data_IF_336160419599
#
_entry.id   IF_336160419599
#
_cell.length_a   1.000
_cell.length_b   1.000
_cell.length_c   1.000
_cell.angle_alpha   90.00
_cell.angle_beta   90.00
_cell.angle_gamma   90.00
#
_symmetry.space_group_name_H-M   'P 1'
#
loop_
_entity.id
_entity.type
_entity.pdbx_description
1 polymer ?
#
# COMPACT_ATOMS: atom_id res chain seq x y z
N UNK A 1 -9.45 -26.45 -12.38
CA UNK A 1 -9.19 -25.50 -13.42
C UNK A 1 -9.95 -23.91 -12.98
N UNK A 2 -10.38 -23.78 -11.82
CA UNK A 2 -10.93 -22.37 -11.16
C UNK A 2 -9.63 -21.94 -11.61
N UNK A 3 -8.34 -21.87 -10.98
CA UNK A 3 -6.75 -21.46 -10.53
C UNK A 3 -6.04 -21.09 -12.07
N UNK A 4 -6.42 -21.82 -13.08
CA UNK A 4 -5.79 -21.43 -14.37
C UNK A 4 -6.48 -20.16 -15.51
N UNK A 5 -7.58 -20.06 -15.16
CA UNK A 5 -9.06 -18.87 -15.51
C UNK A 5 -8.47 -17.53 -14.18
N UNK A 6 -8.00 -17.98 -13.18
CA UNK A 6 -7.76 -16.02 -12.11
C UNK A 6 -6.48 -16.33 -12.30
N UNK A 7 -5.74 -17.11 -12.88
CA UNK A 7 -3.95 -16.83 -12.60
C UNK A 7 -3.49 -17.13 -11.40
N UNK A 8 -4.30 -17.54 -10.25
CA UNK A 8 -3.87 -17.50 -9.19
C UNK A 8 -2.61 -18.57 -8.59
N UNK A 9 -2.28 -19.54 -9.35
CA UNK A 9 -1.28 -20.69 -9.50
C UNK A 9 -0.44 -19.59 -10.02
N UNK A 10 0.09 -18.42 -10.95
CA UNK A 10 0.90 -17.79 -11.52
C UNK A 10 1.44 -17.08 -10.05
N UNK A 11 0.58 -16.42 -9.68
CA UNK A 11 0.69 -15.17 -8.31
C UNK A 11 1.28 -15.99 -7.72
N UNK A 12 0.84 -17.34 -7.03
CA UNK A 12 1.51 -17.87 -6.07
C UNK A 12 2.63 -18.78 -6.16
N UNK A 13 3.26 -18.74 -7.32
CA UNK A 13 4.18 -19.55 -7.69
C UNK A 13 5.41 -18.45 -7.35
N UNK A 14 4.52 -16.72 -7.98
CA UNK A 14 5.82 -15.72 -8.31
C UNK A 14 6.00 -15.41 -6.63
N UNK A 15 4.87 -14.93 -5.97
CA UNK A 15 5.31 -14.61 -4.16
C UNK A 15 6.33 -15.98 -3.92
N UNK A 16 5.68 -16.69 -3.36
CA UNK A 16 5.99 -17.96 -2.39
C UNK A 16 7.98 -18.01 -2.87
N UNK A 17 8.03 -17.74 -4.62
CA UNK A 17 9.96 -17.72 -4.93
C UNK A 17 10.51 -16.13 -4.26
N UNK A 18 9.57 -15.15 -4.44
CA UNK A 18 9.74 -13.72 -4.11
C UNK A 18 10.45 -14.13 -2.94
N UNK A 19 9.57 -14.22 -2.02
CA UNK A 19 9.29 -14.09 -0.57
C UNK A 19 10.73 -15.09 -0.11
N UNK A 20 11.21 -16.05 -0.40
CA UNK A 20 12.06 -17.72 -0.61
C UNK A 20 13.41 -16.80 -0.77
N UNK A 21 13.77 -15.91 -1.20
CA UNK A 21 15.18 -15.23 -1.88
C UNK A 21 15.09 -14.13 -1.62
N UNK A 22 13.90 -13.13 -1.10
CA UNK A 22 14.65 -12.03 -0.26
C UNK A 22 14.17 -12.18 1.21
N UNK A 23 15.09 -11.37 1.67
CA UNK A 23 14.93 -11.27 3.56
C UNK A 23 13.29 -10.67 3.65
N UNK A 24 12.39 -10.58 4.54
CA UNK A 24 11.15 -10.54 5.09
C UNK A 24 10.91 -9.38 4.95
N UNK A 25 11.69 -8.42 4.95
CA UNK A 25 12.07 -6.76 5.22
C UNK A 25 10.68 -6.35 4.99
N UNK A 26 10.19 -5.31 5.33
CA UNK A 26 8.95 -4.39 5.20
C UNK A 26 8.81 -3.88 3.85
N UNK A 27 10.11 -3.42 3.25
CA UNK A 27 10.06 -3.19 2.22
C UNK A 27 9.88 -3.98 1.34
N UNK A 28 10.82 -5.47 1.03
CA UNK A 28 10.48 -6.87 0.58
C UNK A 28 9.18 -6.80 -0.10
N UNK A 29 8.10 -6.87 1.62
CA UNK A 29 7.09 -7.19 1.34
C UNK A 29 5.95 -6.59 0.36
N UNK A 30 6.56 -5.00 0.95
CA UNK A 30 5.56 -4.13 0.05
C UNK A 30 5.64 -4.53 -1.86
N UNK A 31 7.19 -4.48 -2.09
CA UNK A 31 7.58 -4.74 -3.06
C UNK A 31 6.55 -6.05 -3.88
N UNK A 32 6.75 -6.68 -3.02
CA UNK A 32 5.89 -8.43 -3.69
C UNK A 32 4.69 -8.02 -4.10
N UNK A 33 3.79 -6.94 -3.56
CA UNK A 33 2.56 -6.53 -3.44
C UNK A 33 2.53 -5.86 -4.47
N UNK A 34 3.31 -5.10 -4.93
CA UNK A 34 3.29 -4.04 -6.04
C UNK A 34 3.29 -4.86 -7.14
N UNK A 35 4.01 -6.08 -7.11
CA UNK A 35 4.99 -6.64 -8.73
C UNK A 35 3.85 -6.90 -9.86
N UNK A 36 4.49 -6.28 -10.78
CA UNK A 36 3.98 -6.89 -12.45
C UNK A 36 3.98 -8.06 -12.74
N UNK A 37 5.06 -8.46 -12.09
CA UNK A 37 5.82 -10.00 -12.41
C UNK A 37 6.42 -9.87 -13.72
N UNK A 38 7.41 -8.86 -14.49
CA UNK A 38 7.56 -8.61 -15.26
C UNK A 38 9.67 -7.88 -14.84
N UNK A 39 10.27 -8.35 -15.89
CA UNK A 39 11.03 -7.13 -15.46
C UNK A 39 11.78 -5.71 -15.34
N UNK A 40 10.92 -5.50 -16.61
CA UNK A 40 10.50 -3.73 -16.05
C UNK A 40 9.52 -3.01 -15.45
N UNK A 41 8.71 -4.37 -14.70
CA UNK A 41 7.54 -3.54 -13.70
C UNK A 41 6.21 -2.75 -14.24
N UNK A 42 6.64 -3.04 -15.87
CA UNK A 42 5.50 -2.03 -16.39
C UNK A 42 4.11 -2.60 -16.05
N UNK A 43 2.79 -1.66 -15.84
CA UNK A 43 1.94 -2.33 -15.52
C UNK A 43 1.29 -2.78 -16.84
N UNK A 44 0.64 -4.15 -16.50
CA UNK A 44 0.19 -5.37 -17.32
C UNK A 44 -1.40 -5.22 -16.77
N UNK A 45 -2.31 -5.13 -17.95
CA UNK A 45 -3.73 -5.13 -17.51
C UNK A 45 -4.27 -6.74 -17.65
N UNK A 46 -5.11 -7.09 -16.46
CA UNK A 46 -5.49 -9.06 -16.76
C UNK A 46 -5.17 -9.00 -15.22
N UNK A 47 -5.46 -10.54 -14.89
CA UNK A 47 -5.37 -10.63 -13.38
C UNK A 47 -3.87 -12.09 -12.94
N UNK A 48 -3.43 -11.72 -14.28
CA UNK A 48 -1.63 -12.23 -14.07
C UNK A 48 -0.83 -12.00 -13.10
N UNK A 49 -0.95 -10.34 -12.79
CA UNK A 49 0.14 -9.77 -12.29
C UNK A 49 -0.06 -10.16 -10.57
N UNK A 50 0.56 -9.76 -9.48
CA UNK A 50 0.38 -9.38 -7.74
C UNK A 50 -0.38 -8.20 -7.97
N UNK A 51 0.02 -7.21 -8.26
CA UNK A 51 -0.74 -6.39 -8.64
C UNK A 51 -1.90 -6.47 -9.58
N UNK A 52 -3.09 -6.38 -9.38
CA UNK A 52 -3.67 -6.78 -10.66
C UNK A 52 -4.20 -5.69 -11.21
N UNK A 53 -4.25 -5.50 -12.44
CA UNK A 53 -5.14 -3.94 -13.21
C UNK A 53 -6.24 -4.45 -13.87
N UNK A 54 -7.01 -3.68 -13.88
CA UNK A 54 -8.38 -4.07 -14.62
C UNK A 54 -7.99 -3.78 -16.35
N UNK A 55 -8.13 -4.89 -17.27
CA UNK A 55 -8.24 -4.51 -18.75
C UNK A 55 -9.69 -4.96 -19.27
N UNK A 56 -9.68 -4.87 -20.55
CA UNK A 56 -11.17 -4.09 -21.33
C UNK A 56 -12.08 -5.26 -21.17
N UNK A 57 -11.55 -6.47 -20.89
CA UNK A 57 -12.90 -7.66 -20.65
C UNK A 57 -12.54 -8.25 -19.19
N UNK A 58 -11.85 -7.53 -18.69
CA UNK A 58 -11.83 -8.05 -17.24
C UNK A 58 -12.00 -6.80 -15.96
N UNK A 59 -13.07 -6.84 -15.30
CA UNK A 59 -13.23 -5.69 -14.51
C UNK A 59 -12.50 -5.66 -12.77
N UNK A 60 -12.04 -6.23 -12.96
CA UNK A 60 -11.06 -6.76 -11.63
C UNK A 60 -9.59 -5.66 -11.18
N UNK A 61 -9.75 -5.58 -10.25
CA UNK A 61 -8.98 -4.79 -9.89
C UNK A 61 -8.45 -5.34 -7.97
N UNK A 62 -7.57 -4.91 -7.30
CA UNK A 62 -7.34 -5.34 -5.91
C UNK A 62 -8.27 -4.28 -4.99
N UNK A 63 -8.74 -4.16 -4.45
CA UNK A 63 -9.03 -3.66 -3.17
C UNK A 63 -8.41 -2.63 -2.24
N UNK A 64 -7.65 -3.60 -2.01
CA UNK A 64 -6.38 -2.70 -0.75
C UNK A 64 -5.57 -3.75 -1.17
N UNK A 65 -4.19 -3.89 -0.54
CA UNK A 65 -2.89 -4.26 0.01
C UNK A 65 -3.11 -4.02 1.30
N UNK A 66 -2.47 -4.81 2.54
CA UNK A 66 -2.43 -5.13 3.78
C UNK A 66 -0.42 -5.73 3.64
N UNK A 67 -0.33 -5.84 4.90
CA UNK A 67 0.67 -6.16 5.39
C UNK A 67 1.06 -5.77 7.08
N UNK A 68 0.87 -7.16 8.13
CA UNK A 68 0.97 -6.96 9.70
C UNK A 68 1.78 -7.39 9.89
N UNK A 69 2.66 -6.48 10.26
CA UNK A 69 4.18 -6.78 11.03
C UNK A 69 3.79 -6.93 12.21
N UNK A 70 4.63 -7.82 13.10
CA UNK A 70 4.53 -8.60 14.60
C UNK A 70 6.00 -8.38 15.46
N UNK A 71 6.30 -7.11 15.43
CA UNK A 71 7.40 -6.90 16.31
C UNK A 71 6.99 -7.12 18.69
N UNK A 72 7.64 -8.58 18.51
CA UNK A 72 7.73 -8.40 19.83
C UNK A 72 6.50 -8.75 20.65
N UNK A 73 5.48 -8.05 21.50
CA UNK A 73 3.80 -8.09 21.95
C UNK A 73 3.35 -7.02 20.86
N UNK A 74 3.39 -6.24 20.20
CA UNK A 74 2.89 -5.02 19.01
C UNK A 74 2.88 -5.66 17.48
N UNK A 75 1.90 -5.19 17.03
CA UNK A 75 1.52 -5.20 15.43
C UNK A 75 1.37 -3.99 14.90
N UNK A 76 2.00 -3.85 13.86
CA UNK A 76 1.54 -2.58 12.89
C UNK A 76 1.16 -2.95 11.31
N UNK A 77 -0.24 -2.64 11.24
CA UNK A 77 -0.69 -3.04 9.70
C UNK A 77 -0.43 -2.00 9.20
N UNK A 78 0.11 -1.84 7.56
CA UNK A 78 0.22 -1.40 6.47
C UNK A 78 -0.44 -1.69 5.74
N UNK A 79 -1.49 -0.23 5.20
CA UNK A 79 -2.22 -0.30 4.27
C UNK A 79 -2.63 0.39 2.98
N UNK A 80 -2.65 -0.05 1.99
CA UNK A 80 -2.97 1.34 0.87
C UNK A 80 -4.35 1.79 0.69
N UNK A 81 -5.16 1.37 1.80
CA UNK A 81 -6.69 2.26 1.41
C UNK A 81 -7.59 2.50 0.33
N UNK A 82 -6.73 1.68 -0.79
CA UNK A 82 -6.99 1.44 -2.67
C UNK A 82 -6.79 0.53 -3.08
N UNK A 83 -7.21 0.33 -4.31
CA UNK A 83 -6.63 -0.31 -5.28
C UNK A 83 -4.63 0.37 -5.84
N UNK A 84 -4.09 -0.56 -6.69
CA UNK A 84 -3.06 -0.51 -6.79
C UNK A 84 -1.79 -0.08 -6.14
N UNK A 85 -1.23 -1.19 -5.70
CA UNK A 85 -0.58 -1.21 -4.36
C UNK A 85 0.86 -0.19 -5.19
N UNK A 86 1.17 -0.81 -6.65
CA UNK A 86 2.28 -0.06 -7.22
C UNK A 86 2.20 1.37 -7.63
N UNK A 87 1.27 2.08 -7.08
CA UNK A 87 1.12 3.47 -6.92
C UNK A 87 1.09 4.21 -5.96
N UNK A 88 0.11 3.66 -4.66
CA UNK A 88 -0.37 3.71 -3.76
C UNK A 88 0.71 4.21 -2.56
N UNK A 89 0.07 4.61 -1.59
CA UNK A 89 1.16 4.54 -0.26
C UNK A 89 1.25 3.88 0.61
N UNK A 90 1.54 2.74 1.51
CA UNK A 90 1.32 2.41 2.26
C UNK A 90 1.52 3.02 3.41
N UNK A 91 0.19 3.18 4.19
CA UNK A 91 0.43 4.08 5.92
C UNK A 91 0.21 2.92 7.32
N UNK A 92 0.56 3.22 8.11
CA UNK A 92 0.90 2.43 9.47
C UNK A 92 -0.78 2.52 9.97
N UNK A 93 -1.43 1.97 10.35
CA UNK A 93 -2.67 1.93 11.16
C UNK A 93 -2.46 0.64 12.50
N UNK A 94 -2.66 1.43 13.97
CA UNK A 94 -2.53 0.41 15.29
C UNK A 94 -4.03 -0.17 15.54
N UNK A 95 -4.04 -0.85 16.48
CA UNK A 95 -5.58 -1.01 16.97
C UNK A 95 -5.38 -1.30 18.62
N UNK A 96 -5.71 -0.33 19.87
CA UNK A 96 -5.65 -0.93 21.19
C UNK A 96 -6.71 -0.51 21.81
N UNK A 97 -7.11 -1.25 22.55
CA UNK A 97 -8.57 -0.86 23.74
C UNK A 97 -9.26 -0.57 23.16
N UNK A 98 -10.01 -0.94 21.82
CA UNK A 98 -10.95 -0.02 20.96
C UNK A 98 -10.50 1.40 20.70
N UNK A 99 -9.17 1.62 20.93
CA UNK A 99 -8.64 3.03 19.67
C UNK A 99 -8.28 2.80 18.20
N UNK A 100 -8.25 3.18 17.63
CA UNK A 100 -7.73 3.34 16.57
C UNK A 100 -7.00 4.96 15.91
N UNK A 101 -5.96 5.40 15.38
CA UNK A 101 -5.84 6.43 14.36
C UNK A 101 -7.73 7.01 13.94
N UNK A 102 -7.58 8.43 14.30
CA UNK A 102 -8.90 9.48 14.09
C UNK A 102 -9.52 8.65 13.12
N UNK A 103 -10.77 9.04 13.24
CA UNK A 103 -11.66 8.73 11.91
C UNK A 103 -12.15 7.31 11.52
N UNK A 104 -11.05 6.51 11.62
CA UNK A 104 -10.84 4.85 11.23
C UNK A 104 -12.34 4.17 11.96
N UNK A 105 -12.18 4.50 13.34
CA UNK A 105 -13.40 4.25 14.23
C UNK A 105 -14.99 4.32 13.52
N UNK A 106 -14.97 5.35 12.39
CA UNK A 106 -16.01 5.38 11.76
C UNK A 106 -16.37 5.19 10.25
N UNK A 107 -17.21 4.27 10.15
CA UNK A 107 -17.08 3.80 8.73
C UNK A 107 -17.26 4.30 7.73
N UNK A 108 -18.06 5.47 7.75
CA UNK A 108 -18.46 6.43 6.67
C UNK A 108 -17.26 7.28 6.33
N UNK A 109 -16.66 7.75 7.37
CA UNK A 109 -15.28 8.31 7.23
C UNK A 109 -14.29 7.08 6.50
N UNK A 110 -14.06 6.13 6.73
CA UNK A 110 -13.36 5.38 6.44
C UNK A 110 -13.59 4.29 4.83
N UNK A 111 -15.31 5.29 4.28
CA UNK A 111 -15.75 4.70 3.07
C UNK A 111 -15.00 6.08 2.21
N UNK A 112 -15.65 6.91 3.08
CA UNK A 112 -15.03 8.16 2.11
C UNK A 112 -13.64 8.68 1.34
N UNK A 113 -12.37 7.83 2.63
CA UNK A 113 -11.11 7.83 2.68
C UNK A 113 -10.75 7.04 1.58
N UNK A 114 -11.37 5.93 1.61
CA UNK A 114 -11.41 5.02 0.48
C UNK A 114 -11.59 4.98 -1.08
N UNK A 115 -12.40 6.71 -1.06
CA UNK A 115 -12.95 6.31 -2.37
C UNK A 115 -11.95 7.67 -2.73
N UNK A 116 -11.48 8.05 -1.41
CA UNK A 116 -10.80 9.54 -2.29
C UNK A 116 -9.40 8.98 -2.63
N UNK A 117 -8.74 7.69 -1.74
CA UNK A 117 -7.35 6.90 -2.11
C UNK A 117 -7.56 6.64 -3.22
N UNK A 118 -8.87 5.76 -4.00
CA UNK A 118 -9.10 5.08 -4.99
C UNK A 118 -8.97 6.04 -5.93
N UNK A 119 -9.87 7.15 -6.24
CA UNK A 119 -9.56 8.23 -6.89
C UNK A 119 -8.24 8.81 -7.36
N UNK A 120 -7.47 9.06 -5.99
CA UNK A 120 -5.90 9.70 -6.56
C UNK A 120 -5.29 8.27 -7.19
N UNK A 121 -5.18 6.77 -6.85
CA UNK A 121 -4.48 5.65 -7.59
C UNK A 121 -4.89 5.58 -8.74
N UNK A 122 -6.51 5.95 -9.20
CA UNK A 122 -6.27 5.89 -10.23
C UNK A 122 -5.88 6.76 -11.47
N UNK A 123 -5.98 7.94 -10.73
CA UNK A 123 -5.01 8.79 -11.58
C UNK A 123 -4.01 9.07 -11.84
N UNK A 124 -3.19 8.05 -10.96
CA UNK A 124 -1.65 7.96 -10.81
C UNK A 124 -1.37 6.89 -11.84
N UNK A 125 -2.44 5.64 -12.22
CA UNK A 125 -2.30 4.85 -13.09
C UNK A 125 -2.16 5.56 -14.51
N UNK A 126 -3.55 6.39 -14.76
CA UNK A 126 -3.91 6.87 -16.02
C UNK A 126 -2.27 7.92 -16.00
N UNK A 127 -1.64 8.15 -15.50
CA UNK A 127 -0.51 9.34 -15.94
C UNK A 127 0.45 8.26 -15.19
N UNK A 128 0.98 7.23 -15.60
CA UNK A 128 1.84 6.14 -14.83
C UNK A 128 3.49 6.52 -15.44
N UNK A 129 3.10 7.05 -16.63
CA UNK A 129 4.72 7.76 -16.94
C UNK A 129 5.36 9.11 -16.10
N UNK A 130 4.31 9.80 -15.68
CA UNK A 130 4.91 10.42 -14.96
C UNK A 130 4.58 10.59 -13.36
N UNK A 131 4.30 8.84 -12.98
CA UNK A 131 4.68 8.68 -11.88
C UNK A 131 5.70 7.96 -11.48
N UNK A 132 6.04 7.29 -12.62
CA UNK A 132 7.63 6.58 -12.37
C UNK A 132 8.50 7.53 -12.76
N UNK A 133 8.32 8.86 -13.54
CA UNK A 133 9.53 10.14 -13.29
C UNK A 133 9.86 10.68 -12.15
N UNK A 134 8.59 11.18 -11.60
CA UNK A 134 8.43 12.27 -10.60
C UNK A 134 7.78 11.96 -9.43
N UNK A 135 6.64 10.77 -9.42
CA UNK A 135 5.85 10.67 -8.34
C UNK A 135 6.44 9.63 -7.24
N UNK A 136 7.49 8.38 -7.81
CA UNK A 136 7.58 7.26 -7.42
C UNK A 136 8.45 7.44 -6.44
N UNK A 137 9.57 8.39 -6.90
CA UNK A 137 10.94 8.86 -5.54
C UNK A 137 9.81 9.56 -4.31
N UNK A 138 9.02 10.61 -4.95
CA UNK A 138 8.73 10.70 -3.74
C UNK A 138 7.76 9.76 -2.55
N UNK A 139 7.18 9.35 -3.22
CA UNK A 139 6.07 8.05 -2.32
C UNK A 139 7.07 7.16 -1.88
N UNK A 140 8.06 6.67 -2.35
CA UNK A 140 9.17 6.04 -1.67
C UNK A 140 10.04 7.08 -0.32
N UNK A 141 10.21 7.78 -0.64
CA UNK A 141 10.59 8.66 0.21
C UNK A 141 9.72 9.29 1.88
N UNK A 142 8.23 9.06 1.31
CA UNK A 142 7.06 9.74 2.68
C UNK A 142 7.04 7.98 3.13
N UNK A 143 7.19 6.81 2.28
CA UNK A 143 7.14 5.34 3.19
C UNK A 143 8.13 5.31 4.08
N UNK A 144 9.63 5.74 3.53
CA UNK A 144 10.95 5.71 4.50
C UNK A 144 10.35 6.54 5.86
N UNK A 145 10.09 7.65 5.84
CA UNK A 145 9.95 8.34 6.38
C UNK A 145 8.68 7.96 7.43
N UNK A 146 7.64 7.45 7.06
CA UNK A 146 6.68 6.95 7.92
C UNK A 146 7.17 5.51 8.62
N UNK A 147 8.06 4.65 7.91
CA UNK A 147 8.95 3.30 8.75
C UNK A 147 9.85 3.91 9.59
N UNK A 148 10.60 5.14 9.73
CA UNK A 148 11.24 5.83 10.84
C UNK A 148 10.57 6.43 12.10
N UNK A 149 9.47 7.11 11.40
CA UNK A 149 8.61 7.56 12.82
C UNK A 149 8.04 6.07 13.36
N UNK A 150 7.46 5.38 12.73
CA UNK A 150 7.03 4.27 13.46
C UNK A 150 7.96 2.81 14.44
N UNK A 151 8.77 2.79 13.19
CA UNK A 151 10.02 1.69 14.08
C UNK A 151 11.11 2.54 15.48
N UNK A 152 11.46 4.11 14.74
CA UNK A 152 11.99 4.57 15.95
C UNK A 152 11.87 4.38 17.81
N UNK A 153 12.24 3.65 17.97
CA UNK A 153 12.22 3.56 19.81
C UNK A 153 10.83 2.69 19.96
N UNK A 154 10.53 1.52 19.09
CA UNK A 154 9.47 0.98 19.02
C UNK A 154 9.06 0.07 20.32
N UNK A 155 9.79 -0.15 21.21
CA UNK A 155 9.74 -0.88 22.38
C UNK A 155 9.70 -0.23 23.04
N UNK A 156 9.71 0.54 23.00
CA UNK A 156 9.51 1.97 24.30
C UNK A 156 8.49 2.65 24.43
N UNK A 157 7.44 2.04 22.96
CA UNK A 157 6.52 2.83 22.92
C UNK A 157 5.23 2.69 23.51
N UNK A 158 4.18 3.36 24.55
CA UNK A 158 2.75 2.52 24.44
C UNK A 158 1.70 2.90 23.24
N UNK A 159 1.09 2.11 23.24
CA UNK A 159 -0.16 2.18 22.59
C UNK A 159 -0.47 3.48 21.79
N UNK A 160 -0.79 4.10 22.95
CA UNK A 160 -1.53 5.88 22.43
C UNK A 160 0.12 6.54 21.90
N UNK A 161 1.16 6.46 21.92
CA UNK A 161 2.14 7.13 21.73
C UNK A 161 1.96 6.33 19.85
N UNK A 162 1.89 5.41 19.54
CA UNK A 162 2.05 4.37 18.59
C UNK A 162 0.72 5.06 17.69
N UNK A 163 -0.22 5.28 18.29
CA UNK A 163 -1.74 5.76 17.59
C UNK A 163 -1.21 7.18 17.02
N UNK A 164 -0.58 7.77 17.87
CA UNK A 164 -0.48 9.04 17.81
C UNK A 164 0.66 9.71 16.23
N UNK A 165 1.90 8.87 16.37
CA UNK A 165 2.40 8.33 15.41
C UNK A 165 2.00 7.93 13.99
N UNK A 166 0.86 7.10 13.86
CA UNK A 166 0.43 6.54 12.86
C UNK A 166 -0.82 8.01 12.45
N UNK A 167 -0.90 8.55 13.72
CA UNK A 167 -2.28 10.04 13.27
C UNK A 167 -0.93 10.97 12.47
N UNK A 168 -0.01 11.16 12.60
CA UNK A 168 1.29 11.74 12.13
C UNK A 168 1.66 11.55 10.96
N UNK A 169 1.96 10.17 10.57
CA UNK A 169 1.99 9.64 8.96
C UNK A 169 0.57 9.89 8.10
N UNK A 170 -0.96 9.71 8.94
CA UNK A 170 -1.84 10.60 7.94
C UNK A 170 -1.79 11.82 7.89
N UNK A 171 -1.30 12.71 8.57
CA UNK A 171 -1.09 14.27 8.81
C UNK A 171 -0.11 13.95 7.12
N UNK A 172 1.27 13.30 6.96
CA UNK A 172 1.80 13.73 6.20
C UNK A 172 1.42 12.89 4.78
N UNK A 173 0.59 12.29 4.78
CA UNK A 173 0.17 11.49 3.20
C UNK A 173 -1.24 12.96 3.03
N UNK A 174 -1.88 13.50 3.56
CA UNK A 174 -2.62 14.64 3.05
C UNK A 174 -1.58 15.60 2.51
N UNK A 175 -0.18 15.58 3.37
CA UNK A 175 0.69 17.19 2.28
C UNK A 175 1.36 15.92 0.92
N UNK A 176 1.41 14.63 1.05
CA UNK A 176 1.49 13.72 -0.23
C UNK A 176 0.48 14.15 -1.31
N UNK A 177 -0.55 13.66 -0.94
CA UNK A 177 -2.01 14.11 -1.55
C UNK A 177 -1.89 15.21 -2.14
N UNK A 178 -1.59 16.36 -1.73
CA UNK A 178 -1.39 18.15 -2.14
C UNK A 178 -0.51 17.94 -3.37
N UNK A 179 0.89 17.70 -2.85
CA UNK A 179 1.52 17.74 -3.62
C UNK A 179 1.65 16.79 -5.08
N UNK A 180 1.16 15.62 -5.01
CA UNK A 180 0.23 14.87 -6.26
C UNK A 180 -0.08 15.86 -6.72
N UNK A 181 -1.58 16.36 -6.18
CA UNK A 181 -2.49 16.58 -7.41
C UNK A 181 -1.61 17.72 -8.08
N UNK A 182 -1.10 18.56 -7.04
CA UNK A 182 -0.25 19.60 -8.15
C UNK A 182 0.49 19.15 -9.25
N UNK A 183 1.16 17.67 -9.22
CA UNK A 183 1.78 17.28 -10.67
C UNK A 183 0.96 16.74 -11.67
N UNK A 184 -0.23 16.22 -11.14
CA UNK A 184 -0.86 15.79 -11.96
C UNK A 184 -1.87 16.59 -13.23
N UNK A 185 -2.07 18.10 -12.42
CA UNK A 185 -2.70 18.60 -12.91
C UNK A 185 -4.29 18.72 -12.78
#
# INVERSE_FOLDING_TARGET
LVTFFTKGDARRKYAYNYLKTSDRELTNVMNVLRSHMTADQNIKRGMKSICIHSGPFIKSEATSSMIVDYIGDKFIAWFTGSPHPCVSLFKPIVFSDGKTVQGFDNVDYSVDYGNDATALARALVKNYSLFVSDIKTVRDKYESDFEQIIYRDLDTKNPEQLISECEKCFAMEKEYVEQVRSLIG
#
